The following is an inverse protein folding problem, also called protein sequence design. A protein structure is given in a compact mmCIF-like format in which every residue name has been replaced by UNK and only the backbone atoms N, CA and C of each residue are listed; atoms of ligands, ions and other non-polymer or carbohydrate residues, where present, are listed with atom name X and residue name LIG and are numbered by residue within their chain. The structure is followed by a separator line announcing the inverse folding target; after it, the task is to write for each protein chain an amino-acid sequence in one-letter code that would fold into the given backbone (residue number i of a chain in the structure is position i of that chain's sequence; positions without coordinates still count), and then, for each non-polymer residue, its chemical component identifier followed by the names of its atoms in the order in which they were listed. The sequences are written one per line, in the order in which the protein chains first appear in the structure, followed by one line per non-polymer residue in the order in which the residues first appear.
data_IF_831749321432
#
_entry.id   IF_831749321432
#
_cell.length_a   1.000
_cell.length_b   1.000
_cell.length_c   1.000
_cell.angle_alpha   90.00
_cell.angle_beta   90.00
_cell.angle_gamma   90.00
#
_symmetry.space_group_name_H-M   'P 1'
#
loop_
_entity.id
_entity.type
_entity.pdbx_description
1 polymer ?
#
# COMPACT_ATOMS: atom_id res chain seq x y z
N UNK A 1 -29.90 -10.12 -12.24
CA UNK A 1 -28.58 -9.12 -12.10
C UNK A 1 -27.70 -8.38 -10.77
N UNK A 2 -29.08 -7.66 -10.52
CA UNK A 2 -28.97 -6.65 -9.09
C UNK A 2 -28.86 -7.38 -7.87
N UNK A 3 -29.71 -8.41 -7.83
CA UNK A 3 -29.22 -9.06 -6.55
C UNK A 3 -27.99 -9.72 -6.59
N UNK A 4 -27.59 -9.92 -7.50
CA UNK A 4 -26.04 -10.58 -7.24
C UNK A 4 -25.35 -9.69 -7.58
N UNK A 5 -24.88 -8.54 -7.63
CA UNK A 5 -24.74 -7.28 -7.65
C UNK A 5 -24.54 -7.00 -5.80
N UNK A 6 -25.75 -6.74 -5.44
CA UNK A 6 -25.73 -6.50 -3.74
C UNK A 6 -24.96 -7.55 -2.98
N UNK A 7 -24.89 -8.60 -3.26
CA UNK A 7 -24.30 -9.81 -2.70
C UNK A 7 -22.98 -9.82 -2.38
N UNK A 8 -22.58 -9.30 -3.78
CA UNK A 8 -20.83 -9.16 -4.38
C UNK A 8 -20.62 -7.63 -3.34
N UNK A 9 -21.44 -6.59 -3.18
CA UNK A 9 -20.59 -5.18 -2.53
C UNK A 9 -20.99 -5.78 -0.78
N UNK A 10 -21.62 -6.76 -0.44
CA UNK A 10 -21.77 -7.08 1.15
C UNK A 10 -20.78 -7.60 1.39
N UNK A 11 -20.72 -8.58 0.65
CA UNK A 11 -18.93 -9.66 0.91
C UNK A 11 -17.80 -8.72 0.33
N UNK A 12 -18.05 -7.96 -0.09
CA UNK A 12 -16.58 -6.77 -0.19
C UNK A 12 -16.53 -5.95 1.17
N UNK A 13 -17.30 -5.42 1.36
CA UNK A 13 -17.81 -4.56 2.52
C UNK A 13 -17.12 -5.39 3.97
N UNK A 14 -17.71 -6.63 4.17
CA UNK A 14 -17.19 -7.23 5.14
C UNK A 14 -15.45 -7.82 5.56
N UNK A 15 -14.72 -8.22 4.20
CA UNK A 15 -13.64 -8.04 3.81
C UNK A 15 -12.84 -7.51 4.06
N UNK A 16 -13.28 -6.12 3.33
CA UNK A 16 -12.85 -4.43 4.04
C UNK A 16 -12.38 -4.24 5.25
N UNK A 17 -13.48 -4.61 6.38
CA UNK A 17 -13.82 -4.45 7.69
C UNK A 17 -12.89 -4.94 7.72
N UNK A 18 -12.45 -6.61 7.83
CA UNK A 18 -11.60 -7.57 8.55
C UNK A 18 -10.28 -7.15 8.32
N UNK A 19 -9.71 -6.58 7.07
CA UNK A 19 -8.57 -6.14 6.79
C UNK A 19 -8.28 -5.13 7.27
N UNK A 20 -9.36 -4.52 7.75
CA UNK A 20 -8.99 -2.90 7.91
C UNK A 20 -8.44 -2.87 9.25
N UNK A 21 -9.04 -4.05 10.66
CA UNK A 21 -8.64 -4.26 11.52
C UNK A 21 -7.68 -5.27 11.92
N UNK A 22 -7.08 -6.24 10.77
CA UNK A 22 -5.98 -6.95 10.89
C UNK A 22 -4.77 -6.08 10.82
N UNK A 23 -5.00 -5.44 9.80
CA UNK A 23 -3.46 -4.69 9.27
C UNK A 23 -2.70 -4.25 10.64
N UNK A 24 -3.77 -3.03 11.08
CA UNK A 24 -3.08 -2.06 12.23
C UNK A 24 -2.48 -3.25 13.56
N UNK A 25 -3.21 -4.35 13.76
CA UNK A 25 -3.14 -5.01 14.36
C UNK A 25 -1.89 -5.98 14.96
N UNK A 26 -1.88 -6.46 13.36
CA UNK A 26 -0.25 -6.99 13.09
C UNK A 26 0.75 -6.48 13.52
N UNK A 27 0.80 -5.04 12.67
CA UNK A 27 1.66 -3.98 13.23
C UNK A 27 2.35 -3.46 14.19
N UNK A 28 0.71 -3.75 15.02
CA UNK A 28 0.95 -2.98 16.40
C UNK A 28 1.49 -4.06 17.48
N UNK A 29 1.17 -5.67 17.16
CA UNK A 29 1.58 -6.95 17.74
C UNK A 29 3.14 -6.86 17.36
N UNK A 30 3.49 -6.56 16.20
CA UNK A 30 5.28 -6.68 16.05
C UNK A 30 5.83 -5.68 16.55
N UNK A 31 4.60 -4.34 16.74
CA UNK A 31 6.38 -3.29 18.09
C UNK A 31 5.68 -3.57 18.96
N UNK A 32 5.20 -4.05 19.74
CA UNK A 32 4.65 -4.30 20.89
C UNK A 32 5.03 -5.29 21.53
N UNK A 33 5.09 -6.56 21.42
CA UNK A 33 5.55 -7.73 21.84
C UNK A 33 6.95 -8.40 21.54
N UNK A 34 7.31 -7.67 20.73
CA UNK A 34 8.79 -8.09 19.99
C UNK A 34 9.56 -6.75 21.10
N UNK A 35 10.55 -7.57 21.38
CA UNK A 35 12.04 -6.62 21.74
C UNK A 35 12.25 -5.93 21.01
N UNK A 36 12.53 -4.32 21.47
CA UNK A 36 13.26 -3.17 20.24
C UNK A 36 14.16 -3.50 19.19
N UNK A 37 15.19 -4.79 20.04
CA UNK A 37 16.15 -5.25 18.72
C UNK A 37 15.86 -6.18 18.05
N UNK A 38 14.40 -6.49 17.74
CA UNK A 38 13.89 -7.75 16.38
C UNK A 38 12.10 -7.06 16.04
N UNK A 39 11.92 -5.97 16.44
CA UNK A 39 10.70 -5.31 15.73
C UNK A 39 11.17 -5.04 14.15
N UNK A 40 12.17 -4.76 13.70
CA UNK A 40 12.15 -4.57 12.35
C UNK A 40 12.06 -6.50 11.54
N UNK A 41 12.35 -7.07 11.85
CA UNK A 41 12.40 -8.13 11.52
C UNK A 41 11.10 -9.21 11.77
N UNK A 42 10.75 -8.76 12.73
CA UNK A 42 8.74 -8.83 12.97
C UNK A 42 7.82 -8.19 11.54
N UNK A 43 8.77 -6.86 11.65
CA UNK A 43 8.06 -6.71 10.51
C UNK A 43 8.06 -6.71 9.19
N UNK A 44 9.64 -7.12 8.53
CA UNK A 44 10.02 -7.68 7.99
C UNK A 44 8.95 -9.27 7.37
N UNK A 45 8.95 -10.29 8.57
CA UNK A 45 7.79 -11.40 8.30
C UNK A 45 6.74 -10.81 7.79
N UNK A 46 6.19 -9.95 8.91
CA UNK A 46 5.05 -9.72 8.11
C UNK A 46 4.72 -8.64 7.02
N UNK A 47 5.85 -8.24 6.51
CA UNK A 47 6.17 -7.89 4.88
C UNK A 47 5.47 -8.82 4.12
N UNK A 48 6.03 -10.32 4.33
CA UNK A 48 6.04 -11.29 3.34
C UNK A 48 4.22 -11.42 3.40
N UNK A 49 3.44 -11.70 3.77
CA UNK A 49 1.92 -11.28 3.47
C UNK A 49 1.51 -10.19 3.26
N UNK A 50 1.68 -9.58 3.69
CA UNK A 50 2.05 -8.17 2.64
C UNK A 50 2.05 -7.82 1.45
N UNK A 51 3.48 -7.93 1.07
CA UNK A 51 3.75 -8.07 -0.57
C UNK A 51 3.53 -9.40 -1.13
N UNK A 52 3.63 -10.59 -0.87
CA UNK A 52 3.31 -11.39 -1.46
C UNK A 52 2.32 -12.16 -1.94
N UNK A 53 0.79 -11.61 -0.81
CA UNK A 53 -0.66 -12.17 -1.34
C UNK A 53 -1.04 -11.58 -2.02
N UNK A 54 -0.97 -10.27 -2.73
CA UNK A 54 -1.77 -9.18 -3.46
C UNK A 54 -1.26 -9.77 -4.98
N UNK A 55 -0.06 -10.18 -5.17
CA UNK A 55 1.19 -10.73 -6.28
C UNK A 55 0.54 -12.23 -6.22
N UNK A 56 -0.02 -12.68 -5.39
CA UNK A 56 0.40 -14.41 -5.67
C UNK A 56 -1.35 -14.85 -5.97
N UNK A 57 -2.23 -14.11 -5.41
CA UNK A 57 -3.60 -14.40 -5.09
C UNK A 57 -4.31 -14.72 -6.67
N UNK A 58 -4.19 -13.72 -7.59
CA UNK A 58 -4.71 -13.28 -8.84
C UNK A 58 -4.20 -15.06 -10.00
N UNK A 59 -3.08 -15.09 -9.61
CA UNK A 59 -2.54 -16.58 -10.12
C UNK A 59 -2.99 -17.95 -9.61
N UNK A 60 -3.20 -18.01 -8.16
CA UNK A 60 -3.64 -19.24 -7.54
C UNK A 60 -5.53 -18.93 -8.18
N UNK A 61 -5.65 -17.76 -7.77
CA UNK A 61 -7.28 -17.54 -8.01
C UNK A 61 -7.81 -17.84 -9.49
N UNK A 62 -6.94 -17.59 -10.68
CA UNK A 62 -6.60 -18.07 -12.08
C UNK A 62 -6.77 -19.84 -12.18
N UNK A 63 -5.85 -19.71 -12.08
CA UNK A 63 -5.42 -21.53 -12.18
C UNK A 63 -7.00 -22.91 -11.15
N UNK A 64 -7.05 -22.09 -9.99
CA UNK A 64 -8.02 -23.11 -9.84
C UNK A 64 -9.34 -22.26 -10.23
N UNK A 65 -9.91 -21.23 -11.11
CA UNK A 65 -10.88 -20.77 -11.92
C UNK A 65 -10.64 -21.77 -13.14
N UNK A 66 -10.03 -22.01 -13.78
CA UNK A 66 -9.47 -22.53 -15.48
C UNK A 66 -9.60 -24.12 -14.38
N UNK A 67 -9.29 -24.49 -13.53
CA UNK A 67 -9.21 -26.40 -13.69
C UNK A 67 -10.62 -26.70 -12.91
N UNK A 68 -10.59 -25.95 -11.40
CA UNK A 68 -12.18 -26.28 -10.30
C UNK A 68 -13.42 -25.91 -10.23
N UNK A 69 -13.30 -24.29 -11.54
CA UNK A 69 -14.36 -23.49 -11.40
C UNK A 69 -14.15 -22.25 -10.36
N UNK A 70 -14.55 -21.51 -10.61
CA UNK A 70 -14.50 -19.80 -9.48
C UNK A 70 -14.47 -19.79 -8.51
N UNK A 71 -15.57 -21.37 -7.47
CA UNK A 71 -15.92 -21.13 -6.56
C UNK A 71 -15.20 -22.10 -5.31
N UNK A 72 -14.33 -23.14 -6.47
CA UNK A 72 -13.44 -23.63 -5.54
C UNK A 72 -12.29 -22.55 -4.99
N UNK A 73 -11.85 -21.94 -5.15
CA UNK A 73 -10.91 -20.73 -4.71
C UNK A 73 -11.40 -20.10 -3.58
N UNK A 74 -12.85 -19.34 -3.42
CA UNK A 74 -13.77 -19.39 -1.96
C UNK A 74 -13.65 -20.26 -1.13
N UNK A 75 -13.80 -21.41 -1.38
CA UNK A 75 -14.13 -22.59 -0.84
C UNK A 75 -12.77 -22.80 -0.32
N UNK A 76 -11.80 -22.80 -0.97
CA UNK A 76 -10.34 -23.13 0.04
C UNK A 76 -10.16 -21.79 0.86
N UNK A 77 -10.07 -20.47 0.75
CA UNK A 77 -10.46 -19.06 1.20
C UNK A 77 -10.98 -19.47 2.94
N UNK A 78 -12.41 -20.04 2.82
CA UNK A 78 -12.58 -20.25 3.94
C UNK A 78 -12.63 -21.26 4.87
N UNK A 79 -11.76 -22.54 4.15
CA UNK A 79 -10.97 -23.68 4.76
C UNK A 79 -9.89 -22.83 5.58
N UNK A 80 -9.26 -21.77 4.93
CA UNK A 80 -8.06 -21.85 5.37
C UNK A 80 -8.34 -20.73 6.82
N UNK A 81 -9.47 -19.92 6.46
CA UNK A 81 -9.43 -18.82 7.41
C UNK A 81 -10.14 -19.23 8.29
N UNK A 82 -10.74 -20.34 8.27
CA UNK A 82 -11.63 -21.49 9.63
C UNK A 82 -10.53 -22.09 10.97
N UNK A 83 -9.61 -22.45 9.90
CA UNK A 83 -8.12 -23.49 10.23
C UNK A 83 -7.38 -21.89 11.08
N UNK A 84 -7.54 -20.84 10.66
CA UNK A 84 -6.46 -19.72 11.37
C UNK A 84 -7.52 -19.53 12.28
N UNK A 85 -8.81 -19.36 12.46
CA UNK A 85 -9.63 -19.06 13.47
C UNK A 85 -9.36 -20.05 14.87
N UNK A 86 -9.51 -21.21 14.32
CA UNK A 86 -9.08 -21.95 15.24
C UNK A 86 -8.10 -22.11 15.99
N UNK A 87 -6.96 -22.23 15.41
CA UNK A 87 -5.30 -21.78 15.90
C UNK A 87 -5.34 -20.63 16.37
N UNK A 88 -6.02 -19.68 16.22
CA UNK A 88 -5.96 -18.10 17.10
C UNK A 88 -7.05 -18.46 18.05
N UNK A 89 -8.01 -18.91 18.71
CA UNK A 89 -8.70 -19.40 19.27
C UNK A 89 -7.88 -20.36 20.29
N UNK A 90 -6.81 -21.11 20.10
CA UNK A 90 -6.20 -22.00 20.75
C UNK A 90 -4.91 -20.97 21.11
N UNK A 91 -4.27 -20.14 20.31
CA UNK A 91 -3.28 -20.00 20.38
C UNK A 91 -3.23 -18.42 21.01
N UNK A 92 -3.99 -17.80 20.88
CA UNK A 92 -4.03 -16.53 21.74
C UNK A 92 -4.39 -16.41 22.77
N UNK A 93 -4.11 -15.87 23.85
CA UNK A 93 -4.32 -16.19 25.34
C UNK A 93 -5.28 -14.65 25.63
N UNK A 94 -6.13 -14.70 26.24
CA UNK A 94 -6.55 -12.82 26.46
C UNK A 94 -5.41 -11.98 27.43
N UNK A 95 -5.36 -11.10 27.06
CA UNK A 95 -3.81 -10.73 27.14
C UNK A 95 -4.17 -9.27 28.48
N UNK A 96 -5.61 -9.02 28.60
CA UNK A 96 -6.04 -8.21 29.70
C UNK A 96 -7.46 -7.97 29.52
N UNK A 97 -8.33 -7.78 30.69
CA UNK A 97 -9.48 -7.42 30.35
C UNK A 97 -10.08 -6.51 30.05
N UNK A 98 -11.07 -6.91 29.14
CA UNK A 98 -11.31 -5.57 28.36
C UNK A 98 -11.44 -4.32 29.29
N UNK A 99 -11.40 -3.40 28.72
CA UNK A 99 -11.85 -1.65 29.22
C UNK A 99 -13.51 -1.91 29.45
N UNK A 100 -13.84 -2.05 30.40
CA UNK A 100 -15.41 -1.77 29.60
C UNK A 100 -15.68 0.14 30.27
N UNK A 101 -14.84 1.15 30.53
CA UNK A 101 -15.12 2.35 30.04
C UNK A 101 -14.84 2.90 29.01
N UNK A 102 -14.01 2.13 27.80
CA UNK A 102 -13.55 2.59 26.37
C UNK A 102 -15.20 2.67 25.89
N UNK A 103 -15.27 4.26 25.23
CA UNK A 103 -16.49 4.51 24.46
C UNK A 103 -16.18 5.06 23.63
N UNK A 104 -16.44 4.58 22.50
CA UNK A 104 -16.34 4.43 21.08
C UNK A 104 -16.82 6.09 20.33
N UNK A 105 -16.11 7.17 20.27
CA UNK A 105 -16.52 7.96 19.61
C UNK A 105 -17.06 8.13 18.64
N UNK A 106 -18.30 7.71 18.04
CA UNK A 106 -19.20 7.66 16.69
C UNK A 106 -19.15 8.94 16.16
N UNK A 107 -18.98 9.96 16.02
CA UNK A 107 -18.75 11.40 15.40
C UNK A 107 -17.03 11.45 15.05
N UNK A 108 -16.41 10.68 15.79
CA UNK A 108 -14.86 10.76 15.42
C UNK A 108 -14.89 9.66 14.26
N UNK A 109 -15.56 8.22 14.35
CA UNK A 109 -15.65 7.42 13.61
C UNK A 109 -16.01 7.91 12.31
N UNK A 110 -17.40 8.40 12.02
CA UNK A 110 -17.62 8.68 10.97
C UNK A 110 -17.19 9.97 10.08
N UNK A 111 -16.41 10.75 11.17
CA UNK A 111 -15.72 11.60 10.01
C UNK A 111 -14.18 11.09 9.67
N UNK A 112 -13.86 10.27 10.34
CA UNK A 112 -12.62 9.79 9.77
C UNK A 112 -12.53 8.70 8.58
N UNK A 113 -14.26 8.00 8.62
CA UNK A 113 -14.62 7.53 7.78
C UNK A 113 -14.87 8.01 6.14
N UNK A 114 -15.93 8.91 6.42
CA UNK A 114 -16.08 10.00 5.51
C UNK A 114 -14.87 10.78 4.99
N UNK A 115 -13.84 11.09 5.40
CA UNK A 115 -12.82 11.94 5.44
C UNK A 115 -11.89 10.93 4.08
N UNK A 116 -11.17 9.66 5.05
CA UNK A 116 -10.53 8.79 4.17
C UNK A 116 -11.61 8.41 2.93
N UNK A 117 -12.50 7.66 3.33
CA UNK A 117 -13.60 7.19 2.44
C UNK A 117 -13.73 8.59 0.94
N UNK A 118 -13.90 9.42 1.22
CA UNK A 118 -14.34 10.62 0.76
C UNK A 118 -12.63 10.97 -0.27
N UNK A 119 -11.55 10.75 0.34
CA UNK A 119 -10.66 10.36 -0.73
C UNK A 119 -9.68 9.75 -1.23
N UNK A 120 -10.46 8.39 -0.69
CA UNK A 120 -10.33 7.09 -2.13
C UNK A 120 -11.33 7.79 -2.94
N UNK A 121 -12.03 8.08 -2.99
CA UNK A 121 -13.54 7.87 -3.99
C UNK A 121 -13.20 9.08 -4.76
N UNK A 122 -12.72 10.05 -4.55
CA UNK A 122 -12.18 11.37 -5.43
C UNK A 122 -10.93 10.64 -6.26
N UNK A 123 -10.25 9.78 -5.54
CA UNK A 123 -8.95 9.56 -6.23
C UNK A 123 -9.48 8.36 -7.28
N UNK A 124 -10.39 7.48 -6.70
CA UNK A 124 -10.81 6.30 -7.77
C UNK A 124 -11.46 6.71 -8.86
N UNK A 125 -12.64 7.89 -8.88
CA UNK A 125 -12.91 8.73 -9.73
C UNK A 125 -12.54 9.35 -10.79
N UNK A 126 -10.97 9.51 -10.37
CA UNK A 126 -10.12 10.57 -11.01
C UNK A 126 -9.74 9.46 -12.53
N UNK A 127 -9.66 8.07 -12.21
CA UNK A 127 -9.11 7.32 -13.07
C UNK A 127 -10.40 6.79 -14.47
N UNK A 128 -11.39 7.06 -13.80
CA UNK A 128 -12.54 6.63 -14.53
C UNK A 128 -13.54 8.10 -15.28
N UNK A 129 -13.58 9.25 -14.64
CA UNK A 129 -14.12 10.71 -14.91
C UNK A 129 -13.22 11.67 -15.15
N UNK A 130 -14.01 12.37 -16.29
CA UNK A 130 -13.25 13.59 -16.87
C UNK A 130 -12.97 14.32 -15.42
N UNK A 131 -11.93 14.79 -15.46
CA UNK A 131 -11.00 15.83 -14.12
C UNK A 131 -12.25 17.27 -14.34
N UNK A 132 -13.05 17.72 -15.40
CA UNK A 132 -14.06 18.86 -14.66
C UNK A 132 -15.32 17.78 -13.88
N UNK A 133 -15.50 16.81 -13.62
CA UNK A 133 -15.94 16.24 -13.23
C UNK A 133 -16.73 16.69 -12.21
N UNK A 134 -17.87 17.05 -11.52
CA UNK A 134 -18.22 17.31 -9.81
C UNK A 134 -17.96 15.87 -9.18
N UNK A 135 -18.23 14.88 -9.73
CA UNK A 135 -17.71 13.41 -8.95
C UNK A 135 -16.26 12.97 -8.56
N UNK A 136 -15.51 13.97 -8.92
CA UNK A 136 -13.96 13.88 -8.30
C UNK A 136 -13.91 15.37 -7.64
N UNK A 137 -14.65 16.22 -7.45
CA UNK A 137 -14.15 17.22 -6.83
C UNK A 137 -14.91 17.19 -5.47
N UNK A 138 -16.60 16.82 -5.84
CA UNK A 138 -17.21 16.90 -4.68
C UNK A 138 -16.90 15.81 -3.53
N UNK A 139 -16.33 14.61 -3.75
CA UNK A 139 -15.85 13.68 -2.86
C UNK A 139 -14.55 14.38 -2.20
N UNK A 140 -13.54 15.00 -2.82
CA UNK A 140 -12.16 15.38 -2.21
C UNK A 140 -12.77 16.45 -1.89
N UNK A 141 -13.35 17.68 -1.89
CA UNK A 141 -13.81 18.04 -1.29
C UNK A 141 -14.28 18.13 0.46
N UNK A 142 -14.98 17.16 0.52
CA UNK A 142 -15.89 17.25 1.56
C UNK A 142 -15.00 15.86 2.45
N UNK A 143 -14.50 15.04 1.42
CA UNK A 143 -13.27 14.09 2.10
C UNK A 143 -12.15 15.45 3.12
N UNK A 144 -11.71 16.28 2.84
CA UNK A 144 -10.44 16.92 2.67
C UNK A 144 -11.49 18.15 4.40
N UNK A 145 -12.72 18.26 4.17
CA UNK A 145 -13.44 18.97 5.46
C UNK A 145 -13.36 17.85 6.22
N UNK A 146 -13.87 16.53 5.85
CA UNK A 146 -14.06 15.70 7.26
C UNK A 146 -12.93 15.51 7.99
N UNK A 147 -11.89 15.18 7.30
CA UNK A 147 -10.26 14.50 7.86
C UNK A 147 -9.83 16.01 8.76
N UNK A 148 -10.00 17.31 8.16
CA UNK A 148 -10.16 18.37 9.07
C UNK A 148 -10.72 18.55 10.03
N UNK A 149 -11.86 18.62 10.32
CA UNK A 149 -13.16 18.40 11.54
C UNK A 149 -12.71 17.31 12.43
N UNK A 150 -12.16 15.57 11.43
CA UNK A 150 -11.78 14.48 12.54
C UNK A 150 -10.41 15.09 13.26
N UNK A 151 -9.08 15.87 12.51
CA UNK A 151 -8.28 16.11 13.45
C UNK A 151 -8.60 17.29 14.29
N UNK A 152 -9.28 18.19 13.77
CA UNK A 152 -9.76 19.51 14.92
C UNK A 152 -10.52 19.04 16.17
N UNK A 153 -11.21 17.70 16.11
CA UNK A 153 -12.14 17.54 16.89
C UNK A 153 -11.41 15.89 17.48
N UNK A 154 -9.99 15.29 17.49
CA UNK A 154 -9.24 14.57 17.87
C UNK A 154 -8.26 15.46 19.06
N UNK A 155 -7.84 16.61 18.56
CA UNK A 155 -6.89 17.61 19.61
C UNK A 155 -8.08 18.39 20.93
N UNK A 156 -9.63 18.10 21.05
CA UNK A 156 -10.33 18.63 21.68
C UNK A 156 -10.74 17.71 22.73
N UNK A 157 -10.97 16.20 22.31
CA UNK A 157 -11.59 15.00 23.31
C UNK A 157 -10.61 14.93 24.11
N UNK A 158 -11.29 14.48 25.72
CA UNK A 158 -10.38 13.76 26.22
C UNK A 158 -9.91 12.26 26.36
N UNK A 159 -10.58 11.97 25.65
CA UNK A 159 -10.39 10.21 25.39
C UNK A 159 -10.37 10.03 23.48
N UNK A 160 -9.73 10.49 22.58
CA UNK A 160 -9.63 10.64 21.31
C UNK A 160 -9.34 9.34 20.69
N UNK A 161 -10.57 9.41 19.42
CA UNK A 161 -10.12 7.63 18.57
C UNK A 161 -8.57 7.13 17.88
N UNK A 162 -7.94 8.56 17.86
CA UNK A 162 -6.92 8.43 17.76
C UNK A 162 -5.74 9.59 18.03
N UNK A 163 -4.73 9.17 18.88
CA UNK A 163 -3.99 10.50 19.56
C UNK A 163 -3.25 11.29 18.50
N UNK A 164 -3.80 12.48 18.57
CA UNK A 164 -2.60 13.39 17.35
C UNK A 164 -1.16 13.27 18.05
N UNK A 165 -0.90 13.13 19.32
CA UNK A 165 0.46 13.12 20.08
C UNK A 165 1.26 11.96 18.96
N UNK A 166 0.97 11.06 17.95
CA UNK A 166 1.87 10.73 17.18
C UNK A 166 2.75 11.51 16.52
N UNK A 167 2.15 13.18 15.62
CA UNK A 167 2.36 13.66 15.61
C UNK A 167 3.33 14.54 16.36
N UNK A 168 3.90 14.88 17.38
CA UNK A 168 5.31 15.32 17.99
C UNK A 168 6.60 14.52 17.98
N UNK A 169 6.22 13.18 17.70
CA UNK A 169 7.48 12.30 17.01
C UNK A 169 8.10 13.02 16.04
N UNK A 170 9.30 13.70 15.80
CA UNK A 170 10.09 13.82 14.51
C UNK A 170 10.29 12.59 14.05
N UNK A 171 10.49 11.73 14.06
CA UNK A 171 10.89 10.17 13.68
C UNK A 171 9.51 9.99 12.95
N UNK A 172 8.68 9.70 14.34
CA UNK A 172 7.10 9.17 12.87
C UNK A 172 7.03 10.15 12.12
N UNK A 173 6.81 11.90 12.20
CA UNK A 173 6.34 12.63 11.11
C UNK A 173 7.58 12.33 9.94
N UNK A 174 8.81 12.08 9.53
CA UNK A 174 9.62 11.54 8.99
C UNK A 174 9.35 10.15 7.86
N UNK A 175 9.73 9.32 8.87
CA UNK A 175 8.70 8.19 8.50
C UNK A 175 7.41 7.94 7.73
N UNK A 176 6.61 8.49 8.17
CA UNK A 176 5.35 8.87 7.93
C UNK A 176 5.40 9.42 6.13
N UNK A 177 5.80 10.53 6.23
CA UNK A 177 5.77 10.98 4.79
C UNK A 177 6.89 10.30 4.05
N UNK A 178 7.92 9.49 4.50
CA UNK A 178 8.70 8.65 3.90
C UNK A 178 7.87 7.47 2.97
N UNK A 179 6.94 7.23 4.00
CA UNK A 179 6.03 5.58 3.51
C UNK A 179 4.87 6.24 2.54
N UNK A 180 4.60 7.28 2.68
CA UNK A 180 3.29 7.91 1.49
C UNK A 180 4.06 8.44 0.37
N UNK A 181 5.16 8.98 0.37
CA UNK A 181 5.58 9.20 -1.11
C UNK A 181 5.85 7.46 -1.79
N UNK A 182 6.69 6.59 -0.84
CA UNK A 182 7.21 5.46 -1.37
C UNK A 182 5.63 4.88 -2.27
N UNK A 183 4.36 4.99 -1.30
CA UNK A 183 3.34 4.23 -1.58
C UNK A 183 2.62 4.76 -3.03
N UNK A 184 2.61 5.86 -3.04
CA UNK A 184 2.55 6.93 -4.39
C UNK A 184 3.48 6.52 -5.60
N UNK A 185 4.43 5.70 -5.07
CA UNK A 185 5.37 5.93 -5.87
C UNK A 185 5.36 3.85 -6.92
N UNK A 186 4.36 3.24 -5.86
CA UNK A 186 4.67 1.79 -6.25
C UNK A 186 3.12 1.29 -6.57
N UNK A 187 2.00 1.66 -5.88
CA UNK A 187 0.85 1.11 -6.07
C UNK A 187 0.37 1.09 -7.48
N UNK A 188 0.45 2.41 -7.91
CA UNK A 188 0.16 2.55 -9.49
C UNK A 188 1.08 1.77 -10.87
N UNK A 189 2.37 1.45 -10.42
CA UNK A 189 3.06 0.69 -11.25
C UNK A 189 2.53 -0.53 -11.27
N UNK A 190 1.87 -1.28 -10.14
CA UNK A 190 1.11 -2.76 -10.24
C UNK A 190 0.46 -3.19 -11.24
N UNK A 191 -0.27 -1.72 -11.41
CA UNK A 191 -1.49 -1.46 -11.92
C UNK A 191 -0.94 -1.49 -13.94
N UNK A 192 0.25 -0.65 -13.89
CA UNK A 192 0.03 0.15 -14.98
C UNK A 192 1.16 -0.71 -16.01
N UNK A 193 1.89 -2.08 -15.11
CA UNK A 193 2.75 -3.06 -15.53
C UNK A 193 1.85 -3.98 -16.54
N UNK A 194 0.94 -4.32 -16.36
CA UNK A 194 0.06 -4.85 -16.89
C UNK A 194 -0.68 -4.27 -18.44
N UNK A 195 -1.33 -3.25 -17.97
CA UNK A 195 -1.81 -2.37 -18.94
C UNK A 195 -0.39 -2.02 -20.33
N UNK A 196 0.52 -1.76 -19.82
CA UNK A 196 1.93 -1.66 -20.57
C UNK A 196 2.25 -2.72 -21.47
N UNK A 197 2.13 -3.59 -21.26
CA UNK A 197 2.38 -5.16 -21.54
C UNK A 197 1.49 -5.59 -22.26
N UNK A 198 0.11 -5.70 -21.92
CA UNK A 198 -1.22 -5.83 -23.22
C UNK A 198 -1.42 -5.05 -23.91
N UNK A 199 -1.30 -4.04 -23.67
CA UNK A 199 -1.76 -2.52 -24.35
C UNK A 199 -0.98 -2.15 -25.52
N UNK A 200 0.49 -1.84 -24.91
CA UNK A 200 1.48 -1.32 -26.01
C UNK A 200 2.21 -2.25 -26.56
N UNK A 201 2.56 -3.81 -26.02
CA UNK A 201 3.44 -4.05 -26.14
C UNK A 201 2.80 -5.14 -27.06
N UNK A 202 1.67 -5.48 -27.25
CA UNK A 202 0.86 -6.76 -27.56
C UNK A 202 0.58 -8.12 -26.60
N UNK A 203 1.56 -8.19 -25.66
CA UNK A 203 1.94 -8.94 -24.99
C UNK A 203 0.30 -9.75 -24.35
N UNK A 204 0.37 -11.13 -23.62
CA UNK A 204 -0.44 -11.70 -22.92
C UNK A 204 -0.45 -11.30 -21.84
N UNK A 205 -2.56 -11.96 -20.67
CA UNK A 205 -1.79 -11.37 -19.66
C UNK A 205 -0.77 -12.25 -18.42
N UNK A 206 -0.41 -13.36 -19.07
CA UNK A 206 0.67 -13.99 -18.49
C UNK A 206 2.23 -13.71 -18.93
N UNK A 207 2.30 -13.19 -19.71
CA UNK A 207 3.48 -11.98 -19.73
C UNK A 207 3.72 -11.13 -19.03
N UNK A 208 2.48 -10.60 -18.70
CA UNK A 208 2.25 -9.33 -17.92
C UNK A 208 2.50 -9.73 -16.26
N UNK A 209 2.00 -11.37 -16.11
CA UNK A 209 2.04 -11.41 -14.53
C UNK A 209 3.69 -11.98 -14.33
N UNK A 210 4.14 -12.91 -16.09
CA UNK A 210 5.83 -13.20 -15.77
C UNK A 210 6.48 -11.93 -15.16
N UNK A 211 6.37 -10.53 -15.67
CA UNK A 211 7.01 -9.39 -15.29
C UNK A 211 7.00 -9.07 -14.12
N UNK A 212 6.17 -9.62 -13.37
CA UNK A 212 5.57 -9.02 -12.16
C UNK A 212 6.68 -9.81 -11.19
N UNK A 213 6.79 -11.43 -11.48
CA UNK A 213 7.30 -12.85 -10.94
C UNK A 213 8.51 -12.48 -10.39
N UNK A 214 9.39 -12.15 -10.96
CA UNK A 214 10.66 -12.12 -10.26
C UNK A 214 10.62 -11.05 -8.87
N UNK A 215 10.41 -9.87 -9.08
CA UNK A 215 9.83 -8.69 -8.01
C UNK A 215 9.35 -9.68 -6.73
N UNK A 216 8.24 -10.29 -7.19
CA UNK A 216 7.53 -10.71 -5.72
C UNK A 216 8.34 -11.86 -5.38
N UNK A 217 8.54 -12.85 -6.25
CA UNK A 217 9.93 -13.92 -5.15
C UNK A 217 10.71 -13.13 -4.80
N UNK A 218 11.39 -12.47 -5.28
CA UNK A 218 12.57 -11.52 -4.58
C UNK A 218 12.44 -10.97 -3.23
N UNK A 219 10.72 -10.07 -3.18
CA UNK A 219 10.15 -9.87 -1.90
C UNK A 219 9.97 -11.01 -0.48
N UNK A 220 9.64 -12.24 -0.70
CA UNK A 220 9.59 -13.28 0.11
C UNK A 220 11.12 -13.51 0.88
N UNK A 221 11.83 -13.00 0.25
CA UNK A 221 13.56 -13.07 0.58
C UNK A 221 13.92 -12.19 1.35
N UNK A 222 13.89 -10.87 0.71
CA UNK A 222 14.26 -9.59 0.77
C UNK A 222 13.58 -8.83 1.94
N UNK A 223 12.14 -9.15 1.92
CA UNK A 223 11.69 -8.63 3.10
C UNK A 223 11.62 -8.94 4.66
N UNK A 224 12.15 -10.34 4.98
CA UNK A 224 12.95 -10.55 6.36
C UNK A 224 13.99 -10.37 5.94
N UNK A 225 15.17 -10.07 5.26
CA UNK A 225 16.59 -9.79 5.34
C UNK A 225 16.67 -8.41 5.47
N UNK A 226 15.86 -7.48 5.15
CA UNK A 226 15.83 -6.19 5.27
C UNK A 226 15.68 -5.97 6.65
N UNK A 227 14.63 -6.55 7.15
CA UNK A 227 14.22 -6.61 8.69
C UNK A 227 15.33 -6.74 9.76
N UNK A 228 15.74 -8.28 9.49
CA UNK A 228 17.26 -8.62 9.78
C UNK A 228 18.22 -7.89 10.04
N UNK A 229 18.49 -6.89 8.44
CA UNK A 229 20.01 -6.21 8.50
C UNK A 229 19.30 -4.68 9.51
N UNK A 230 18.28 -4.38 9.57
CA UNK A 230 17.95 -3.39 10.25
C UNK A 230 17.70 -3.47 11.75
N UNK A 231 18.03 -4.27 12.01
CA UNK A 231 18.19 -4.73 13.34
C UNK A 231 19.05 -5.08 13.92
N UNK A 232 20.18 -5.27 13.00
CA UNK A 232 21.49 -5.49 13.17
C UNK A 232 22.49 -4.15 13.02
N UNK A 233 22.38 -3.86 11.78
CA UNK A 233 22.95 -2.33 11.16
C UNK A 233 22.69 -1.31 11.32
N UNK A 234 21.35 -0.87 11.99
CA UNK A 234 20.13 0.44 11.43
C UNK A 234 19.46 0.43 10.57
N UNK A 235 18.23 1.28 10.48
CA UNK A 235 17.56 1.74 9.61
C UNK A 235 17.97 2.59 8.29
N UNK A 236 19.17 3.11 8.49
CA UNK A 236 19.75 4.17 8.03
C UNK A 236 20.44 3.21 6.45
N UNK A 237 21.04 2.68 6.99
CA UNK A 237 21.79 2.09 5.91
C UNK A 237 21.11 1.37 4.73
N UNK A 238 20.24 0.24 5.49
CA UNK A 238 19.03 -0.36 4.84
C UNK A 238 18.47 0.64 3.79
N UNK A 239 17.80 0.97 4.48
CA UNK A 239 16.68 2.28 3.45
C UNK A 239 17.57 3.04 2.67
N UNK A 240 18.66 3.51 2.76
CA UNK A 240 19.86 4.22 1.21
C UNK A 240 20.35 3.36 0.29
N UNK A 241 19.92 2.21 0.52
CA UNK A 241 20.34 1.07 -0.46
C UNK A 241 19.09 0.85 -0.97
N UNK A 242 18.10 0.51 -0.28
CA UNK A 242 17.02 0.33 -1.12
C UNK A 242 16.60 1.45 -1.84
N UNK A 243 16.41 2.49 -1.09
CA UNK A 243 16.14 3.50 -1.68
C UNK A 243 16.29 4.26 -2.91
N UNK A 244 17.81 3.71 -3.07
CA UNK A 244 18.65 3.69 -4.47
C UNK A 244 18.22 2.50 -5.39
N UNK A 245 17.95 1.61 -4.89
CA UNK A 245 17.54 0.16 -6.02
C UNK A 245 15.79 0.44 -6.42
N UNK A 246 15.06 1.22 -5.27
CA UNK A 246 13.65 1.66 -5.90
C UNK A 246 14.04 3.16 -6.69
N UNK A 247 14.68 4.02 -6.61
CA UNK A 247 14.85 5.46 -7.67
C UNK A 247 15.41 5.06 -8.82
N UNK A 248 16.68 3.70 -8.96
CA UNK A 248 17.18 3.16 -10.16
C UNK A 248 16.47 2.31 -10.87
N UNK A 249 15.51 1.90 -10.29
CA UNK A 249 14.58 0.98 -11.04
C UNK A 249 13.40 1.79 -11.92
N UNK A 250 13.09 2.90 -10.42
CA UNK A 250 11.53 3.59 -11.14
C UNK A 250 12.26 4.55 -11.97
N UNK A 251 13.75 4.99 -12.59
CA UNK A 251 13.86 5.57 -13.67
C UNK A 251 14.24 4.56 -14.82
N UNK A 252 14.37 3.75 -14.70
CA UNK A 252 14.78 2.81 -16.15
C UNK A 252 13.11 2.44 -16.32
N UNK A 253 12.53 2.22 -15.69
CA UNK A 253 10.99 1.89 -16.18
C UNK A 253 10.55 3.32 -16.98
N UNK A 254 11.07 4.74 -16.74
CA UNK A 254 10.57 5.62 -17.31
C UNK A 254 11.01 5.84 -19.11
N UNK A 255 12.38 5.34 -19.33
CA UNK A 255 12.71 4.66 -20.61
C UNK A 255 12.27 3.59 -21.52
N UNK A 256 11.15 2.80 -20.57
CA UNK A 256 10.55 1.63 -21.20
C UNK A 256 9.72 1.88 -22.54
N UNK A 257 10.01 1.67 -24.09
CA UNK A 257 9.60 1.87 -25.27
C UNK A 257 8.98 0.37 -25.63
N UNK A 258 7.74 0.50 -26.66
CA UNK A 258 7.13 -0.17 -27.47
C UNK A 258 8.02 -1.08 -28.21
N UNK A 259 8.83 -1.71 -28.24
CA UNK A 259 10.00 -2.11 -28.82
C UNK A 259 10.98 -2.89 -27.97
N UNK A 260 10.43 -2.65 -26.69
CA UNK A 260 11.72 -2.86 -25.43
C UNK A 260 11.32 -4.20 -25.23
N UNK A 261 12.21 -5.27 -25.43
CA UNK A 261 12.36 -6.56 -24.94
C UNK A 261 11.64 -7.02 -23.29
N UNK A 262 10.58 -7.42 -23.43
CA UNK A 262 9.91 -8.04 -22.22
C UNK A 262 10.54 -8.32 -20.69
N UNK A 263 12.06 -9.17 -21.05
CA UNK A 263 13.00 -9.58 -20.21
C UNK A 263 14.27 -8.23 -19.21
N UNK A 264 13.96 -6.99 -20.29
CA UNK A 264 14.43 -5.69 -19.59
C UNK A 264 13.32 -4.84 -18.74
N UNK A 265 12.19 -5.01 -19.26
CA UNK A 265 10.83 -4.58 -18.41
C UNK A 265 11.17 -5.61 -16.95
N UNK A 266 10.97 -7.25 -17.39
CA UNK A 266 11.39 -7.55 -16.21
C UNK A 266 12.09 -6.87 -15.19
N UNK A 267 13.47 -6.67 -15.64
CA UNK A 267 14.86 -6.76 -14.78
C UNK A 267 13.95 -5.24 -13.97
N UNK A 268 13.78 -4.06 -14.91
CA UNK A 268 13.85 -3.05 -14.56
C UNK A 268 12.94 -3.06 -13.21
N UNK A 269 11.26 -4.01 -13.63
CA UNK A 269 10.27 -4.08 -12.02
C UNK A 269 11.19 -4.95 -11.30
N UNK A 270 12.02 -5.91 -11.37
CA UNK A 270 12.48 -6.30 -10.59
C UNK A 270 13.56 -5.43 -9.37
N UNK A 271 14.76 -4.88 -9.84
CA UNK A 271 15.34 -3.72 -9.54
C UNK A 271 14.76 -2.95 -8.44
N UNK A 272 13.26 -2.66 -8.96
CA UNK A 272 12.53 -1.53 -8.45
C UNK A 272 11.66 -2.59 -7.44
N UNK A 273 10.95 -3.59 -7.51
CA UNK A 273 10.91 -4.46 -6.00
C UNK A 273 11.60 -4.56 -5.32
N UNK A 274 13.07 -5.00 -5.62
CA UNK A 274 14.10 -5.31 -4.58
C UNK A 274 14.13 -3.72 -3.16
N UNK A 275 13.81 -2.37 -4.39
CA UNK A 275 13.78 -1.70 -3.29
C UNK A 275 12.72 -1.07 -2.91
N UNK A 276 11.58 -1.68 -2.85
CA UNK A 276 10.18 -1.58 -2.20
C UNK A 276 10.12 -2.14 -1.24
N UNK A 277 10.89 -4.09 -1.07
CA UNK A 277 10.92 -4.91 -0.62
C UNK A 277 11.46 -4.37 0.97
N UNK A 278 12.78 -3.51 0.54
CA UNK A 278 13.76 -2.74 1.78
C UNK A 278 13.40 -2.25 2.10
N UNK A 279 12.34 -1.44 2.26
CA UNK A 279 11.79 -0.42 2.43
C UNK A 279 10.37 0.05 3.47
N UNK A 280 9.64 -1.34 3.06
CA UNK A 280 8.62 -1.07 3.49
C UNK A 280 8.36 -1.69 5.34
N UNK A 281 8.83 -2.52 5.56
CA UNK A 281 9.14 -3.34 6.80
C UNK A 281 10.28 -1.98 7.58
N UNK A 282 11.29 -1.78 7.75
CA UNK A 282 12.20 -0.83 7.79
C UNK A 282 11.67 0.59 8.32
N UNK A 283 11.07 1.31 7.42
CA UNK A 283 10.20 2.56 7.21
C UNK A 283 9.44 2.35 8.33
N UNK A 284 8.29 1.04 8.43
CA UNK A 284 7.17 1.05 9.25
C UNK A 284 7.39 0.95 10.53
N UNK A 285 8.78 0.22 11.25
CA UNK A 285 9.23 -0.03 12.35
C UNK A 285 9.99 0.85 12.75
N UNK A 286 10.61 1.42 12.21
CA UNK A 286 11.54 2.85 12.37
C UNK A 286 10.57 4.10 12.90
N UNK A 287 9.64 4.22 12.25
CA UNK A 287 8.61 5.43 12.46
C UNK A 287 7.61 4.93 13.53
N UNK A 288 7.36 3.59 13.76
CA UNK A 288 6.41 3.25 14.90
C UNK A 288 7.28 3.15 16.28
N UNK A 289 8.76 2.70 16.57
CA UNK A 289 10.14 2.23 17.41
C UNK A 289 9.72 3.72 18.52
N UNK A 290 9.76 5.01 18.26
CA UNK A 290 9.68 5.97 18.78
C UNK A 290 8.05 6.75 19.30
N UNK A 291 7.11 5.38 18.96
CA UNK A 291 6.47 6.06 19.64
C UNK A 291 6.28 5.47 20.69
N UNK A 292 5.28 5.80 22.12
CA UNK A 292 4.94 5.84 23.43
C UNK A 292 3.64 4.33 22.95
N UNK A 293 4.17 3.19 23.81
CA UNK A 293 3.61 1.72 23.89
C UNK A 293 2.07 1.87 23.49
N UNK A 294 1.58 2.64 24.04
CA UNK A 294 -0.27 3.29 23.82
C UNK A 294 -0.91 3.44 22.82
N UNK A 295 0.18 4.72 22.19
CA UNK A 295 0.07 5.29 21.07
C UNK A 295 0.12 4.37 19.57
N UNK A 296 0.86 3.73 20.02
CA UNK A 296 1.69 2.41 18.59
C UNK A 296 0.59 2.33 17.98
N UNK A 297 -0.76 1.72 18.48
CA UNK A 297 -1.85 1.53 17.67
C UNK A 297 -2.18 2.50 16.55
N UNK A 298 -2.38 3.72 17.45
CA UNK A 298 -2.79 5.01 16.65
C UNK A 298 -2.12 5.92 15.64
N UNK A 299 -1.11 5.74 15.47
CA UNK A 299 -0.15 5.59 14.83
C UNK A 299 0.21 4.44 13.93
N UNK A 300 0.04 3.66 13.85
CA UNK A 300 0.14 2.58 13.26
C UNK A 300 -1.08 2.57 12.19
N UNK A 301 -2.31 2.56 12.52
CA UNK A 301 -3.73 2.73 11.67
C UNK A 301 -4.04 3.87 11.26
N UNK A 302 -3.42 5.48 11.56
CA UNK A 302 -3.26 6.61 10.79
C UNK A 302 -2.76 6.22 9.12
N UNK A 303 -0.96 5.49 9.65
CA UNK A 303 -0.31 5.42 8.43
C UNK A 303 -0.81 4.30 7.64
N UNK A 304 -1.57 3.47 7.84
CA UNK A 304 -2.26 2.65 6.70
C UNK A 304 -3.49 3.44 6.38
N UNK A 305 -3.86 4.12 7.10
CA UNK A 305 -4.46 4.99 6.21
C UNK A 305 -4.55 6.00 5.21
N UNK A 306 -3.59 6.32 5.92
CA UNK A 306 -3.40 7.37 4.85
C UNK A 306 -2.14 7.16 3.62
N UNK A 307 -1.14 5.72 3.63
CA UNK A 307 -0.72 4.85 2.74
C UNK A 307 -1.45 4.52 1.51
N UNK A 308 -2.78 3.95 2.08
CA UNK A 308 -4.18 3.68 1.15
C UNK A 308 -4.38 4.47 0.48
N UNK A 309 -4.79 6.52 0.95
CA UNK A 309 -4.63 7.20 0.26
C UNK A 309 -4.17 7.67 -0.68
N UNK A 310 -2.42 7.36 -0.25
CA UNK A 310 -1.44 8.15 -1.18
C UNK A 310 -0.86 6.98 -2.48
N UNK A 311 -1.76 5.93 -2.06
CA UNK A 311 -1.45 5.04 -2.88
C UNK A 311 -2.52 5.26 -4.36
N UNK A 312 -3.77 5.47 -3.85
CA UNK A 312 -4.96 5.57 -4.33
C UNK A 312 -5.00 6.91 -5.79
N UNK A 313 -3.97 8.24 -4.30
CA UNK A 313 -3.86 9.16 -5.30
C UNK A 313 -2.74 9.01 -6.43
N UNK A 314 -1.66 8.11 -6.05
CA UNK A 314 -0.54 7.64 -7.15
C UNK A 314 -0.75 6.80 -7.87
N UNK A 315 -2.05 6.10 -8.07
CA UNK A 315 -2.48 5.24 -8.96
C UNK A 315 -3.48 5.82 -10.13
N UNK A 316 -4.20 7.21 -9.58
CA UNK A 316 -4.86 7.98 -10.45
C UNK A 316 -4.23 8.94 -11.24
N UNK A 317 -2.95 9.56 -10.71
CA UNK A 317 -2.50 10.37 -11.50
C UNK A 317 -1.90 9.87 -12.48
N UNK A 318 -1.23 8.66 -12.39
CA UNK A 318 -0.63 7.87 -13.39
C UNK A 318 -1.42 7.37 -14.65
N UNK A 319 -2.92 6.78 -13.96
CA UNK A 319 -4.18 6.39 -15.20
C UNK A 319 -4.27 7.63 -16.00
N UNK A 320 -4.24 8.79 -15.06
CA UNK A 320 -4.24 10.23 -15.47
C UNK A 320 -3.74 10.72 -16.95
N UNK A 321 -2.27 10.87 -16.32
CA UNK A 321 -0.95 10.72 -17.19
C UNK A 321 -1.49 10.22 -18.35
N UNK A 322 -1.57 8.66 -18.41
CA UNK A 322 -1.80 7.81 -19.43
C UNK A 322 -2.57 8.76 -20.36
N UNK A 323 -4.29 8.58 -19.70
CA UNK A 323 -5.39 9.27 -20.52
C UNK A 323 -4.76 10.47 -21.71
N UNK A 324 -4.55 11.61 -20.39
CA UNK A 324 -4.52 13.00 -21.43
C UNK A 324 -2.70 12.74 -22.54
N UNK A 325 -1.89 12.32 -21.83
CA UNK A 325 -0.78 11.76 -22.68
C UNK A 325 -1.42 10.80 -24.24
N UNK A 326 -2.05 9.94 -23.88
CA UNK A 326 -2.40 9.44 -25.19
C UNK A 326 -3.50 9.98 -26.05
N UNK A 327 -3.90 10.39 -25.60
CA UNK A 327 -4.96 11.61 -26.16
C UNK A 327 -4.19 13.11 -27.05
N UNK A 328 -3.44 13.12 -26.50
CA UNK A 328 -2.38 14.14 -27.11
C UNK A 328 -1.59 14.09 -28.45
N UNK A 329 -1.46 15.07 -29.63
CA UNK A 329 -1.13 14.25 -30.74
C UNK A 329 0.39 14.20 -30.73
N UNK A 330 1.15 14.34 -29.95
CA UNK A 330 2.58 13.79 -29.07
C UNK A 330 2.58 11.83 -29.23
N UNK A 331 1.65 11.57 -27.90
CA UNK A 331 0.71 10.07 -27.87
C UNK A 331 0.45 9.88 -28.84
N UNK A 332 -0.33 10.53 -30.05
CA UNK A 332 -0.64 9.42 -30.77
C UNK A 332 0.25 9.18 -31.99
N UNK A 333 1.18 10.16 -32.08
CA UNK A 333 2.64 9.94 -32.73
C UNK A 333 3.64 9.11 -31.91
N UNK A 334 3.64 9.26 -30.61
CA UNK A 334 4.16 7.63 -29.66
C UNK A 334 3.28 7.29 -28.84
N UNK A 335 2.91 6.53 -28.69
CA UNK A 335 2.10 5.31 -27.63
C UNK A 335 2.81 5.53 -26.38
N UNK A 336 3.97 5.37 -27.00
CA UNK A 336 5.17 4.39 -25.57
C UNK A 336 4.97 6.18 -24.79
N UNK A 337 4.95 7.41 -24.83
CA UNK A 337 5.26 8.16 -24.18
C UNK A 337 4.18 8.38 -22.82
N UNK A 338 2.66 7.99 -22.86
CA UNK A 338 1.58 8.19 -22.33
C UNK A 338 2.50 6.77 -20.87
N UNK A 339 2.89 5.78 -20.83
CA UNK A 339 3.42 4.75 -20.24
C UNK A 339 5.26 5.68 -19.62
N UNK A 340 5.31 5.47 -20.51
CA UNK A 340 6.51 7.00 -20.02
C UNK A 340 6.35 8.01 -18.94
N UNK A 341 5.55 8.44 -19.00
CA UNK A 341 4.74 10.01 -18.80
C UNK A 341 4.53 9.70 -17.12
N UNK A 342 3.70 8.44 -16.79
CA UNK A 342 3.61 7.44 -15.83
C UNK A 342 4.64 6.85 -15.17
N UNK A 343 5.19 6.16 -15.79
CA UNK A 343 6.25 5.57 -15.27
C UNK A 343 7.76 6.73 -14.42
N UNK A 344 7.13 7.85 -15.43
CA UNK A 344 8.56 8.92 -14.92
C UNK A 344 7.49 9.97 -13.52
N UNK A 345 6.50 9.93 -13.41
CA UNK A 345 5.77 10.46 -12.07
C UNK A 345 5.98 9.08 -11.37
N UNK A 346 5.89 7.99 -11.33
CA UNK A 346 6.87 7.07 -10.15
C UNK A 346 8.23 7.15 -10.10
N UNK A 347 9.13 7.43 -10.89
CA UNK A 347 10.55 7.88 -10.67
C UNK A 347 10.31 9.36 -10.04
N UNK A 348 9.87 10.51 -10.54
CA UNK A 348 9.74 11.20 -9.49
C UNK A 348 9.76 10.69 -7.86
N UNK A 349 8.68 10.40 -7.48
CA UNK A 349 7.77 9.70 -6.29
C UNK A 349 9.34 8.98 -5.87
N UNK A 350 9.50 8.29 -6.10
CA UNK A 350 10.51 7.52 -5.85
C UNK A 350 12.23 8.26 -5.69
N UNK A 351 12.57 9.00 -6.23
CA UNK A 351 13.77 9.71 -6.04
C UNK A 351 13.41 11.05 -5.29
N UNK A 352 12.11 11.15 -4.78
CA UNK A 352 11.67 12.26 -3.63
C UNK A 352 12.00 11.16 -2.39
N UNK A 353 11.50 10.14 -2.39
CA UNK A 353 11.47 9.10 -1.38
C UNK A 353 13.10 8.85 -0.73
N UNK A 354 13.80 8.95 -1.48
CA UNK A 354 15.47 8.89 -1.47
C UNK A 354 15.97 9.72 -0.97
N UNK A 355 15.72 11.25 -1.71
CA UNK A 355 16.19 12.00 -1.49
C UNK A 355 15.77 12.38 0.39
N UNK A 356 14.25 12.54 0.87
CA UNK A 356 13.62 12.36 1.61
C UNK A 356 14.32 11.71 3.15
N UNK A 357 14.89 10.05 2.58
CA UNK A 357 15.93 9.59 3.50
C UNK A 357 16.69 10.06 3.86
N UNK A 358 17.13 10.24 2.64
CA UNK A 358 18.76 10.89 3.06
C UNK A 358 18.85 11.98 3.98
N UNK A 359 17.97 12.88 3.70
CA UNK A 359 17.79 14.24 4.54
C UNK A 359 17.29 13.76 6.44
N UNK A 360 16.49 12.79 6.00
CA UNK A 360 16.04 13.09 7.71
C UNK A 360 16.09 11.68 8.41
N UNK A 361 16.21 10.71 7.42
CA UNK A 361 16.84 9.49 8.71
C UNK A 361 17.91 9.18 8.73
N UNK A 362 17.91 9.30 10.03
CA UNK A 362 19.59 8.97 11.12
C UNK A 362 19.13 8.20 12.04
#
# INVERSE_FOLDING_TARGET
PLRRQRQMCIRDRFQAISTGMLMPLMQTIAMTRFPRGRQATAMGVAGIAMGFAPNIGPTIGGAMSFSLGWRSFFVLLVVIMLALAAAAAVAIKPSAAPDKSARLDVVSLAQSTLGFGGLLLAFSNASSFSFESPFIWAPLVLGALFLVLFVRRQKRVDDPLISMDIFSSRQYRAGFIAQNLLNASFMGVTLIVPLYVEGLCGGTALEAGVVLLPGTVAALVLNPLAGVLTDKVGVRPVALVSGAFLATGAVLMSFLDADTPLYVTTLCQAVRAVGVSGLVGPLTSWSLAQLPRPIVADGSSFCISARQACASLGTSVMVFLIAVAGASAAGLANPALAYQLAFGFSAVMAVATLGFIVAKVR
#
